data_IF_725479605450
#
_entry.id   IF_725479605450
#
_cell.length_a   1.000
_cell.length_b   1.000
_cell.length_c   1.000
_cell.angle_alpha   90.00
_cell.angle_beta   90.00
_cell.angle_gamma   90.00
#
_symmetry.space_group_name_H-M   'P 1'
#
loop_
_entity.id
_entity.type
_entity.pdbx_description
1 polymer ?
#
# COMPACT_ATOMS: atom_id res chain seq x y z
N UNK A 1 2.57 24.73 12.80
CA UNK A 1 3.64 25.05 14.41
C UNK A 1 4.19 23.93 14.36
N UNK A 2 5.35 23.42 14.12
CA UNK A 2 5.63 22.07 14.68
C UNK A 2 6.43 22.21 16.42
N UNK A 3 4.92 21.98 17.30
CA UNK A 3 5.08 21.81 18.52
C UNK A 3 6.04 20.70 19.19
N UNK A 4 7.14 21.25 19.64
CA UNK A 4 7.99 19.52 19.95
C UNK A 4 7.20 18.63 20.94
N UNK A 5 7.58 17.54 21.34
CA UNK A 5 6.94 16.28 21.74
C UNK A 5 6.61 16.83 23.06
N UNK A 6 7.64 17.51 23.59
CA UNK A 6 7.61 18.01 24.85
C UNK A 6 6.61 19.19 25.57
N UNK A 7 6.96 19.94 24.37
CA UNK A 7 5.32 20.95 24.28
C UNK A 7 4.45 20.57 24.28
N UNK A 8 3.56 19.21 23.40
CA UNK A 8 2.23 18.49 23.25
C UNK A 8 1.80 17.80 24.38
N UNK A 9 3.13 17.37 25.40
CA UNK A 9 2.99 16.36 26.56
C UNK A 9 2.40 17.84 27.58
N UNK A 10 3.29 18.62 27.66
CA UNK A 10 2.87 19.81 28.61
C UNK A 10 1.50 20.11 28.25
N UNK A 11 0.87 20.64 26.97
CA UNK A 11 -0.64 20.97 27.00
C UNK A 11 -1.26 19.96 27.18
N UNK A 12 -1.45 18.59 27.11
CA UNK A 12 -2.04 17.31 27.15
C UNK A 12 -2.32 17.51 28.73
N UNK A 13 -1.25 17.70 29.87
CA UNK A 13 -1.40 17.57 30.99
C UNK A 13 -1.61 18.86 31.81
N UNK A 14 -1.48 19.99 31.00
CA UNK A 14 -2.55 21.50 31.86
C UNK A 14 -3.76 21.28 30.82
N UNK A 15 -4.22 20.19 30.26
CA UNK A 15 -5.63 20.34 29.80
C UNK A 15 -6.29 19.42 30.87
N UNK A 16 -7.44 20.33 31.38
CA UNK A 16 -8.38 19.75 32.06
C UNK A 16 -9.43 18.88 31.89
N UNK A 17 -8.71 17.46 31.81
CA UNK A 17 -9.79 16.40 31.27
C UNK A 17 -10.47 15.78 32.27
N UNK A 18 -11.99 15.81 32.20
CA UNK A 18 -12.45 15.32 33.42
C UNK A 18 -12.59 13.67 33.72
N UNK A 19 -12.65 13.71 34.98
CA UNK A 19 -12.07 12.38 35.61
C UNK A 19 -12.37 10.96 34.64
N UNK A 20 -13.86 11.01 33.90
CA UNK A 20 -14.54 10.11 32.97
C UNK A 20 -13.73 9.78 32.07
N UNK A 21 -12.68 10.61 31.32
CA UNK A 21 -12.06 10.56 30.50
C UNK A 21 -10.42 10.55 30.42
N UNK A 22 -9.81 9.27 29.71
CA UNK A 22 -8.74 8.77 29.87
C UNK A 22 -7.74 9.58 28.27
N UNK A 23 -6.96 9.98 28.72
CA UNK A 23 -6.29 10.75 27.68
C UNK A 23 -5.02 9.54 27.66
N UNK A 24 -4.60 8.84 26.38
CA UNK A 24 -3.81 8.09 26.14
C UNK A 24 -2.45 8.89 25.37
N UNK A 25 -1.13 9.10 25.17
CA UNK A 25 -0.30 9.78 24.45
C UNK A 25 0.72 8.85 24.21
N UNK A 26 0.41 8.33 22.48
CA UNK A 26 1.35 7.67 22.04
C UNK A 26 2.29 8.25 21.48
N UNK A 27 3.86 7.90 21.12
CA UNK A 27 4.79 8.35 20.85
C UNK A 27 5.13 6.98 19.78
N UNK A 28 5.00 7.31 18.73
CA UNK A 28 5.60 6.29 17.32
C UNK A 28 6.51 6.65 17.01
N UNK A 29 7.96 5.57 16.91
CA UNK A 29 9.12 5.97 15.82
C UNK A 29 8.76 5.23 14.99
N UNK A 30 9.87 5.98 13.94
CA UNK A 30 9.89 4.73 12.72
C UNK A 30 10.34 3.10 12.92
N UNK A 31 10.96 3.14 14.25
CA UNK A 31 11.27 1.71 14.32
C UNK A 31 9.84 0.94 14.69
N UNK A 32 9.00 1.58 15.46
CA UNK A 32 7.98 0.63 15.83
C UNK A 32 6.29 0.76 14.67
N UNK A 33 7.23 1.33 13.82
CA UNK A 33 5.94 1.59 12.57
C UNK A 33 6.28 0.67 11.77
N UNK A 34 7.86 0.51 11.78
CA UNK A 34 8.74 -0.46 10.91
C UNK A 34 8.12 -2.51 11.72
N UNK A 35 8.36 -2.41 12.69
CA UNK A 35 7.94 -3.21 13.64
C UNK A 35 6.69 -3.77 13.35
N UNK A 36 5.65 -2.96 13.37
CA UNK A 36 3.65 -3.00 13.65
C UNK A 36 3.66 -3.92 11.83
N UNK A 37 4.56 -3.19 10.94
CA UNK A 37 4.13 -3.04 9.70
C UNK A 37 5.27 -4.37 9.22
N UNK A 38 5.89 -4.83 10.10
CA UNK A 38 6.94 -6.29 9.50
C UNK A 38 6.16 -7.22 8.41
N UNK A 39 5.24 -7.76 9.11
CA UNK A 39 4.04 -8.61 7.61
C UNK A 39 4.07 -8.28 6.88
N UNK A 40 4.47 -6.79 6.17
CA UNK A 40 4.22 -6.26 5.26
C UNK A 40 5.19 -5.66 4.12
N UNK A 41 6.65 -6.24 4.95
CA UNK A 41 7.87 -5.79 4.69
C UNK A 41 7.68 -4.61 3.42
N UNK A 42 7.68 -3.61 4.24
CA UNK A 42 7.51 -2.15 3.51
C UNK A 42 9.05 -1.85 2.93
N UNK A 43 8.97 -0.99 1.98
CA UNK A 43 10.06 -0.13 1.93
C UNK A 43 10.57 1.32 2.62
N UNK A 44 11.60 1.46 2.67
CA UNK A 44 11.77 2.35 3.50
C UNK A 44 11.30 3.78 2.73
N UNK A 45 10.76 3.73 1.54
CA UNK A 45 10.09 4.90 1.18
C UNK A 45 8.40 4.63 1.54
N UNK A 46 8.17 3.62 0.98
CA UNK A 46 7.03 3.12 2.03
C UNK A 46 6.56 3.46 3.41
N UNK A 47 7.16 3.58 3.86
CA UNK A 47 7.48 3.56 5.37
C UNK A 47 7.49 4.57 5.44
N UNK A 48 8.32 5.69 4.73
CA UNK A 48 7.94 7.00 4.82
C UNK A 48 6.91 7.66 4.38
N UNK A 49 5.92 7.30 3.88
CA UNK A 49 4.29 7.70 2.91
C UNK A 49 3.87 7.19 4.23
N UNK A 50 3.91 6.61 5.44
CA UNK A 50 3.09 5.98 6.41
C UNK A 50 2.95 6.91 7.18
N UNK A 51 4.58 6.92 7.51
CA UNK A 51 4.91 7.90 8.73
C UNK A 51 4.16 9.70 8.30
N UNK A 52 4.33 9.85 7.02
CA UNK A 52 3.78 11.27 6.61
C UNK A 52 2.17 10.70 6.79
N UNK A 53 1.29 10.10 6.27
CA UNK A 53 0.51 10.21 6.69
C UNK A 53 -0.56 9.98 8.10
N UNK A 54 0.57 8.86 9.35
CA UNK A 54 0.15 9.72 10.24
C UNK A 54 0.25 10.58 10.47
N UNK A 55 1.22 11.33 10.81
CA UNK A 55 1.62 13.42 10.63
C UNK A 55 0.20 13.97 10.62
N UNK A 56 0.00 13.36 9.29
CA UNK A 56 -1.00 14.37 8.83
C UNK A 56 -2.88 13.69 9.31
N UNK A 57 -2.86 12.82 10.08
CA UNK A 57 -4.04 11.54 10.71
C UNK A 57 -4.13 12.31 12.09
N UNK A 58 -2.60 12.65 12.84
CA UNK A 58 -2.72 12.79 13.94
C UNK A 58 -2.62 14.54 14.45
N UNK A 59 -3.02 15.41 13.12
CA UNK A 59 -3.58 16.38 13.48
C UNK A 59 -4.59 16.84 14.27
N UNK A 60 -5.78 15.65 13.96
CA UNK A 60 -7.06 15.69 14.52
C UNK A 60 -6.75 14.52 16.06
N UNK A 61 -5.42 14.00 16.37
CA UNK A 61 -5.68 13.09 17.33
C UNK A 61 -6.08 11.86 16.98
N UNK A 62 -5.14 10.90 16.76
CA UNK A 62 -5.42 9.37 16.21
C UNK A 62 -5.55 8.05 17.27
N UNK A 63 -6.12 7.28 16.80
CA UNK A 63 -6.73 5.98 17.60
C UNK A 63 -5.77 5.00 16.61
N UNK A 64 -4.90 3.87 17.29
CA UNK A 64 -4.76 2.53 16.47
C UNK A 64 -5.29 1.80 15.45
N UNK A 65 -6.67 2.36 15.31
CA UNK A 65 -7.30 1.70 14.03
C UNK A 65 -6.49 2.83 12.75
N UNK A 66 -6.07 3.87 12.77
CA UNK A 66 -5.77 5.25 12.04
C UNK A 66 -4.55 4.33 10.84
N UNK A 67 -3.91 3.32 11.74
CA UNK A 67 -2.72 2.83 10.99
C UNK A 67 -3.09 1.37 9.92
N UNK A 68 -4.02 0.98 10.70
CA UNK A 68 -4.95 -0.20 9.95
C UNK A 68 -5.21 0.14 9.06
N UNK A 69 -6.68 1.47 8.96
CA UNK A 69 -6.96 1.83 8.23
C UNK A 69 -6.39 2.32 6.52
N UNK A 70 -5.21 3.47 6.81
CA UNK A 70 -4.32 3.77 5.90
C UNK A 70 -3.68 3.03 5.29
N UNK A 71 -3.29 1.74 6.18
CA UNK A 71 -1.86 0.57 5.12
C UNK A 71 -2.92 -0.40 4.63
N UNK A 72 -4.57 -0.26 4.70
CA UNK A 72 -5.90 -1.22 4.14
C UNK A 72 -5.91 -0.23 2.97
N UNK A 73 -6.04 0.43 2.92
CA UNK A 73 -6.29 1.71 1.68
C UNK A 73 -5.13 1.49 0.84
N UNK A 74 -3.77 2.28 0.94
CA UNK A 74 -2.57 1.65 0.43
C UNK A 74 -2.65 0.16 -0.30
N UNK A 75 -2.71 -0.54 0.41
CA UNK A 75 -3.15 -2.09 -0.12
C UNK A 75 -4.03 -1.98 -1.63
N UNK A 76 -4.90 -1.75 -1.10
CA UNK A 76 -6.25 -1.59 -1.84
C UNK A 76 -5.81 -0.61 -3.53
N UNK A 77 -5.83 0.69 -2.97
CA UNK A 77 -5.11 1.27 -4.06
C UNK A 77 -3.68 0.35 -4.72
N UNK A 78 -2.68 -0.29 -4.52
CA UNK A 78 -1.41 -0.85 -4.92
C UNK A 78 -2.52 -2.29 -5.88
N UNK A 79 -3.63 -2.40 -5.34
CA UNK A 79 -4.54 -3.67 -5.66
C UNK A 79 -5.46 -3.12 -6.99
N UNK A 80 -6.05 -2.12 -7.11
CA UNK A 80 -6.37 -1.08 -8.35
C UNK A 80 -5.35 -1.27 -9.62
N UNK A 81 -4.66 -0.60 -8.73
CA UNK A 81 -3.13 -0.24 -9.79
C UNK A 81 -2.29 -1.21 -10.62
N UNK A 82 -2.74 -2.81 -10.13
CA UNK A 82 -2.28 -3.51 -10.94
C UNK A 82 -3.49 -4.14 -11.66
N UNK A 83 -4.41 -4.14 -11.42
CA UNK A 83 -5.67 -4.33 -12.42
C UNK A 83 -5.09 -3.29 -14.29
N UNK A 84 -4.69 -3.94 -15.01
CA UNK A 84 -4.63 -3.60 -16.34
C UNK A 84 -6.25 -3.71 -16.70
N UNK A 85 -7.03 -3.15 -17.13
CA UNK A 85 -8.12 -3.27 -18.03
C UNK A 85 -7.70 -3.34 -19.84
N UNK A 86 -7.46 -4.22 -19.92
CA UNK A 86 -7.61 -4.68 -21.65
C UNK A 86 -9.04 -4.41 -22.26
N UNK A 87 -9.06 -3.25 -23.31
CA UNK A 87 -10.40 -2.90 -23.37
C UNK A 87 -10.72 -4.43 -24.90
N UNK A 88 -11.81 -4.66 -24.62
CA UNK A 88 -12.09 -6.04 -25.41
C UNK A 88 -11.43 -6.97 -26.72
N UNK A 89 -11.68 -5.08 -27.62
CA UNK A 89 -11.65 -4.83 -29.22
C UNK A 89 -9.78 -5.28 -29.12
N UNK A 90 -8.95 -5.02 -28.06
CA UNK A 90 -7.79 -5.40 -28.10
C UNK A 90 -7.30 -6.17 -27.58
N UNK A 91 -8.15 -7.33 -26.90
CA UNK A 91 -7.79 -8.73 -26.15
C UNK A 91 -8.59 -9.53 -27.32
N UNK A 92 -9.23 -9.50 -28.48
CA UNK A 92 -9.90 -9.77 -29.45
C UNK A 92 -8.73 -9.84 -30.72
N UNK A 93 -8.21 -8.59 -30.51
CA UNK A 93 -6.84 -8.53 -31.68
C UNK A 93 -5.48 -9.66 -31.67
N UNK A 94 -5.18 -9.16 -30.15
CA UNK A 94 -4.28 -9.93 -29.40
C UNK A 94 -4.54 -11.66 -29.53
N UNK A 95 -5.74 -12.14 -29.32
CA UNK A 95 -6.07 -13.49 -29.81
C UNK A 95 -6.18 -13.94 -31.18
N UNK A 96 -6.34 -13.36 -31.57
CA UNK A 96 -6.34 -13.37 -33.17
C UNK A 96 -4.34 -14.20 -33.25
N UNK A 97 -4.09 -13.08 -33.32
CA UNK A 97 -2.56 -12.98 -33.71
C UNK A 97 -2.03 -14.33 -33.15
N UNK A 98 -1.99 -14.51 -31.52
CA UNK A 98 -1.72 -15.58 -31.10
C UNK A 98 -2.58 -16.77 -31.73
N UNK A 99 -3.36 -17.01 -32.22
CA UNK A 99 -3.93 -17.91 -32.62
C UNK A 99 -3.40 -18.24 -34.49
N UNK A 100 -2.91 -17.09 -35.35
CA UNK A 100 -2.12 -17.09 -36.24
C UNK A 100 -0.52 -17.59 -36.06
N UNK A 101 0.14 -17.12 -34.61
CA UNK A 101 0.83 -17.74 -34.57
C UNK A 101 1.29 -18.88 -34.59
N UNK A 102 0.57 -19.94 -33.58
CA UNK A 102 0.48 -20.98 -32.88
C UNK A 102 0.73 -21.98 -34.67
N UNK A 103 -0.43 -21.36 -35.27
CA UNK A 103 -0.45 -22.34 -36.56
C UNK A 103 0.64 -22.08 -37.54
N UNK A 104 1.40 -21.22 -37.63
CA UNK A 104 2.64 -21.22 -37.80
C UNK A 104 3.93 -21.57 -37.49
N UNK A 105 3.61 -21.70 -36.14
CA UNK A 105 5.05 -22.54 -35.39
C UNK A 105 4.27 -23.95 -35.89
N UNK A 106 2.87 -24.45 -35.63
CA UNK A 106 2.74 -26.07 -35.96
C UNK A 106 3.11 -26.35 -37.72
N UNK A 107 2.89 -25.78 -38.15
CA UNK A 107 3.30 -25.57 -39.72
C UNK A 107 4.48 -25.38 -40.10
N UNK A 108 5.62 -25.15 -39.32
CA UNK A 108 7.12 -25.29 -39.45
C UNK A 108 7.50 -26.63 -38.22
N UNK A 109 7.19 -26.61 -37.61
CA UNK A 109 7.08 -28.26 -37.15
C UNK A 109 6.94 -29.40 -37.02
N UNK A 110 5.75 -29.28 -38.18
CA UNK A 110 5.29 -30.56 -38.99
C UNK A 110 6.45 -30.71 -40.32
N UNK A 111 7.26 -29.84 -40.82
CA UNK A 111 8.09 -29.92 -41.92
C UNK A 111 9.74 -30.79 -41.33
N UNK A 112 9.85 -30.77 -40.87
CA UNK A 112 11.23 -31.34 -39.73
C UNK A 112 11.01 -32.68 -39.05
N UNK A 113 10.43 -33.14 -38.85
CA UNK A 113 9.88 -34.71 -38.61
C UNK A 113 10.32 -35.67 -39.82
N UNK A 114 10.14 -35.35 -41.34
CA UNK A 114 10.21 -36.08 -42.51
C UNK A 114 11.71 -36.21 -43.03
N UNK A 115 13.18 -35.95 -42.85
CA UNK A 115 13.88 -35.76 -42.88
C UNK A 115 14.86 -36.27 -41.77
N UNK A 116 15.16 -37.79 -41.47
CA UNK A 116 15.86 -38.24 -40.81
C UNK A 116 16.19 -39.91 -41.59
#
# INVERSE_FOLDING_TARGET
MYCTVKEIIRDVLDTDVPDSECVFAVVLTRGDVRHIAQDWSLTDDELETVMQRLDDAFVYGACDRVVSDIVNELMEEKRVNRLVTVPAVLLEKVMVMAGSEIYRLHAVGSGERGRR
#
